data_IF_454596553571
#
_entry.id   IF_454596553571
#
_cell.length_a   1.000
_cell.length_b   1.000
_cell.length_c   1.000
_cell.angle_alpha   90.00
_cell.angle_beta   90.00
_cell.angle_gamma   90.00
#
_symmetry.space_group_name_H-M   'P 1'
#
loop_
_entity.id
_entity.type
_entity.pdbx_description
1 polymer ?
#
# COMPACT_ATOMS: atom_id res chain seq x y z
N UNK A 1 26.87 -27.74 -9.12
CA UNK A 1 26.49 -28.33 -7.33
C UNK A 1 27.18 -27.20 -6.32
N UNK A 2 27.77 -27.08 -5.67
CA UNK A 2 28.20 -26.47 -4.41
C UNK A 2 27.29 -24.82 -4.19
N UNK A 3 26.91 -23.94 -5.22
CA UNK A 3 26.97 -22.94 -5.04
C UNK A 3 24.99 -22.53 -4.76
N UNK A 4 24.88 -24.06 -5.52
CA UNK A 4 23.20 -24.09 -5.32
C UNK A 4 22.62 -24.48 -4.51
N UNK A 5 23.45 -25.45 -3.64
CA UNK A 5 23.46 -25.59 -2.41
C UNK A 5 23.63 -24.76 -1.11
N UNK A 6 24.78 -23.99 -1.43
CA UNK A 6 24.92 -22.83 -0.41
C UNK A 6 23.59 -21.48 -0.46
N UNK A 7 22.78 -21.25 -1.65
CA UNK A 7 21.98 -20.65 -1.71
C UNK A 7 20.38 -21.55 -1.34
N UNK A 8 20.16 -22.55 -1.61
CA UNK A 8 19.39 -23.17 -0.81
C UNK A 8 19.23 -22.99 0.72
N UNK A 9 20.50 -23.00 1.80
CA UNK A 9 20.89 -23.29 2.67
C UNK A 9 20.71 -21.52 3.12
N UNK A 10 21.30 -20.44 2.40
CA UNK A 10 21.10 -19.31 2.65
C UNK A 10 19.33 -18.45 2.76
N UNK A 11 18.94 -19.45 1.92
CA UNK A 11 17.18 -19.26 1.79
C UNK A 11 16.54 -19.81 2.88
N UNK A 12 16.97 -21.31 3.46
CA UNK A 12 16.23 -21.80 4.37
C UNK A 12 16.75 -21.28 5.77
N UNK A 13 17.75 -20.13 5.88
CA UNK A 13 18.16 -19.67 7.24
C UNK A 13 17.13 -18.64 7.18
N UNK A 14 17.34 -17.47 5.81
CA UNK A 14 16.44 -16.55 5.75
C UNK A 14 14.87 -16.98 6.27
N UNK A 15 13.99 -18.12 5.99
CA UNK A 15 12.62 -18.38 5.84
C UNK A 15 13.16 -18.97 7.39
N UNK A 16 14.01 -19.22 8.12
CA UNK A 16 13.94 -19.69 9.95
C UNK A 16 13.84 -18.60 10.43
N UNK A 17 15.64 -17.81 10.44
CA UNK A 17 16.37 -16.86 11.26
C UNK A 17 15.37 -16.04 10.77
N UNK A 18 14.40 -15.09 9.30
CA UNK A 18 14.14 -13.79 9.47
C UNK A 18 12.43 -13.84 9.58
N UNK A 19 12.05 -15.31 10.58
CA UNK A 19 10.37 -15.06 11.53
C UNK A 19 10.66 -14.27 12.71
N UNK A 20 10.05 -13.44 12.77
CA UNK A 20 9.72 -12.98 13.93
C UNK A 20 8.93 -14.04 15.07
N UNK A 21 9.34 -14.11 16.18
CA UNK A 21 8.76 -14.68 17.25
C UNK A 21 7.72 -14.00 18.12
N UNK A 22 6.87 -14.05 18.37
CA UNK A 22 5.96 -12.99 19.01
C UNK A 22 6.86 -12.80 19.90
N UNK A 23 7.73 -12.90 20.64
CA UNK A 23 8.11 -12.79 22.10
C UNK A 23 9.12 -11.37 21.52
N UNK A 24 9.39 -11.82 19.97
CA UNK A 24 10.41 -10.48 19.48
C UNK A 24 9.77 -9.16 18.95
N UNK A 25 8.34 -9.95 18.36
CA UNK A 25 7.03 -9.04 18.19
C UNK A 25 7.35 -8.04 19.17
N UNK A 26 6.94 -8.61 20.25
CA UNK A 26 6.55 -7.79 21.66
C UNK A 26 7.74 -6.57 21.84
N UNK A 27 8.83 -7.48 22.04
CA UNK A 27 9.97 -6.67 22.31
C UNK A 27 10.65 -5.45 21.45
N UNK A 28 9.95 -6.12 19.92
CA UNK A 28 10.31 -4.74 19.18
C UNK A 28 9.47 -3.57 20.16
N UNK A 29 7.82 -3.65 20.28
CA UNK A 29 6.81 -2.69 20.48
C UNK A 29 7.03 -1.98 21.51
N UNK A 30 7.91 -2.62 23.00
CA UNK A 30 9.00 -2.45 23.82
C UNK A 30 9.65 -1.17 23.56
N UNK A 31 10.42 -1.43 22.57
CA UNK A 31 11.78 -1.18 22.15
C UNK A 31 11.56 0.84 21.83
N UNK A 32 12.70 1.40 21.94
CA UNK A 32 12.84 2.56 22.30
C UNK A 32 13.46 3.09 20.62
N UNK A 33 13.05 3.41 19.77
CA UNK A 33 13.43 3.75 18.70
C UNK A 33 14.35 4.35 18.28
N UNK A 34 13.91 5.88 19.12
CA UNK A 34 14.92 6.79 18.89
C UNK A 34 15.72 7.02 20.13
N UNK A 35 16.91 6.98 20.90
CA UNK A 35 17.45 7.31 22.17
C UNK A 35 17.33 8.59 22.68
N UNK A 36 17.73 9.35 21.80
CA UNK A 36 17.84 10.90 21.97
C UNK A 36 16.49 11.37 22.97
N UNK A 37 15.59 11.07 22.09
CA UNK A 37 14.53 11.78 22.00
C UNK A 37 13.11 10.86 23.16
N UNK A 38 13.92 9.06 23.47
CA UNK A 38 12.89 7.82 23.88
C UNK A 38 12.07 7.77 23.17
N UNK A 39 12.11 8.07 21.57
CA UNK A 39 10.50 8.05 20.77
C UNK A 39 10.28 6.23 21.05
N UNK A 40 9.45 5.79 20.62
CA UNK A 40 8.37 4.37 20.97
C UNK A 40 7.35 4.35 19.95
N UNK A 41 7.37 3.23 19.11
CA UNK A 41 6.53 2.76 18.19
C UNK A 41 5.12 3.49 19.06
N UNK A 42 4.29 4.02 18.80
CA UNK A 42 2.58 4.14 19.46
C UNK A 42 1.96 2.60 19.53
N UNK A 43 1.39 2.03 20.75
CA UNK A 43 1.60 0.50 21.33
C UNK A 43 0.08 0.57 20.72
N UNK A 44 -0.92 1.55 20.61
CA UNK A 44 -2.06 1.57 20.15
C UNK A 44 -1.89 2.34 18.72
N UNK A 45 -1.04 2.59 17.76
CA UNK A 45 -1.25 3.04 16.61
C UNK A 45 -0.91 2.08 15.42
N UNK A 46 -1.20 2.77 14.18
CA UNK A 46 -1.55 1.56 13.14
C UNK A 46 0.01 0.52 12.69
N UNK A 47 1.05 1.25 12.88
CA UNK A 47 2.25 0.59 13.24
C UNK A 47 2.44 -0.35 14.11
N UNK A 48 1.47 -0.17 15.67
CA UNK A 48 1.68 -1.36 16.56
C UNK A 48 2.37 -2.67 15.49
N UNK A 49 3.82 -3.50 15.98
CA UNK A 49 3.79 -4.35 15.70
C UNK A 49 3.25 -6.07 15.49
N UNK A 50 2.95 -5.77 16.74
CA UNK A 50 1.66 -7.30 16.79
C UNK A 50 0.15 -6.62 16.11
N UNK A 51 -0.11 -5.61 15.78
CA UNK A 51 -0.93 -5.23 15.20
C UNK A 51 -1.06 -5.85 14.17
N UNK A 52 0.25 -5.29 13.13
CA UNK A 52 0.43 -5.45 11.92
C UNK A 52 1.06 -7.07 11.95
N UNK A 53 1.00 -8.11 12.76
CA UNK A 53 1.80 -9.06 12.62
C UNK A 53 -0.14 -10.22 13.01
N UNK A 54 -1.12 -9.62 13.85
CA UNK A 54 -2.39 -10.18 13.52
C UNK A 54 -3.34 -9.70 12.43
N UNK A 55 -2.92 -8.51 11.53
CA UNK A 55 -3.69 -8.10 10.48
C UNK A 55 -3.34 -9.41 9.67
N UNK A 56 -1.64 -9.53 9.08
CA UNK A 56 -1.21 -10.08 8.23
C UNK A 56 -1.71 -11.53 8.18
N UNK A 57 -1.63 -12.22 9.35
CA UNK A 57 -1.95 -13.63 9.37
C UNK A 57 -3.75 -13.70 9.41
N UNK A 58 -3.91 -12.57 9.67
CA UNK A 58 -5.93 -12.58 9.50
C UNK A 58 -5.80 -12.34 7.78
N UNK A 59 -5.23 -12.54 7.38
CA UNK A 59 -5.33 -12.03 5.93
C UNK A 59 -6.40 -10.47 5.52
N UNK A 60 -6.12 -9.17 6.75
CA UNK A 60 -6.88 -8.36 6.70
C UNK A 60 -6.72 -7.50 5.16
N UNK A 61 -5.42 -7.09 4.61
CA UNK A 61 -5.34 -6.56 3.56
C UNK A 61 -5.79 -7.26 2.56
N UNK A 62 -5.74 -8.40 2.48
CA UNK A 62 -6.00 -9.54 1.18
C UNK A 62 -7.57 -9.32 1.46
N UNK A 63 -8.77 -8.86 2.67
CA UNK A 63 -10.07 -9.31 2.37
C UNK A 63 -10.31 -8.14 2.22
N UNK A 64 -9.88 -7.22 2.75
CA UNK A 64 -10.05 -6.17 2.43
C UNK A 64 -9.75 -5.31 1.11
N UNK A 65 -9.04 -5.69 0.30
CA UNK A 65 -8.83 -5.71 -1.12
C UNK A 65 -9.91 -6.11 -1.92
N UNK A 66 -9.77 -7.84 -1.73
CA UNK A 66 -11.06 -8.59 -2.62
C UNK A 66 -11.83 -8.65 -2.23
N UNK A 67 -12.59 -8.57 -0.89
CA UNK A 67 -13.94 -9.41 -0.95
C UNK A 67 -14.78 -7.76 0.07
N UNK A 68 -14.05 -6.63 0.18
CA UNK A 68 -14.93 -5.47 0.65
C UNK A 68 -15.89 -5.04 -0.15
N UNK A 69 -16.90 -5.09 0.47
CA UNK A 69 -18.31 -4.18 -0.05
C UNK A 69 -18.36 -3.02 -0.92
N UNK A 70 -17.72 -2.75 -0.72
CA UNK A 70 -17.01 -0.98 -1.19
C UNK A 70 -16.32 -1.25 -2.40
N UNK A 71 -16.17 -2.38 -2.98
CA UNK A 71 -15.03 -2.60 -3.68
C UNK A 71 -15.73 -3.16 -4.87
N UNK A 72 -16.04 -2.52 -6.52
CA UNK A 72 -16.65 -3.46 -7.31
C UNK A 72 -15.50 -4.45 -8.27
N UNK A 73 -15.60 -5.91 -7.44
CA UNK A 73 -14.79 -6.51 -8.04
C UNK A 73 -15.02 -7.48 -9.61
N UNK A 74 -14.13 -7.09 -10.68
CA UNK A 74 -14.75 -7.64 -11.72
C UNK A 74 -14.43 -8.94 -12.13
N UNK A 75 -15.07 -9.84 -12.22
CA UNK A 75 -15.47 -11.36 -12.59
C UNK A 75 -16.19 -11.24 -13.59
N UNK A 76 -16.17 -12.48 -14.15
CA UNK A 76 -16.58 -13.32 -15.19
C UNK A 76 -16.91 -14.35 -15.23
N UNK A 77 -18.27 -14.79 -15.66
CA UNK A 77 -18.77 -16.56 -15.72
C UNK A 77 -19.51 -16.56 -16.42
N UNK A 78 -18.76 -17.62 -17.69
CA UNK A 78 -19.22 -17.76 -18.77
C UNK A 78 -19.69 -19.40 -18.46
N UNK A 79 -20.78 -19.99 -19.14
CA UNK A 79 -21.06 -20.63 -19.28
C UNK A 79 -21.21 -21.35 -20.85
N UNK A 80 -20.60 -22.61 -20.72
CA UNK A 80 -20.05 -23.11 -22.12
C UNK A 80 -21.24 -24.95 -22.17
N UNK A 81 -22.19 -25.06 -23.31
CA UNK A 81 -22.44 -26.60 -23.08
C UNK A 81 -21.74 -27.20 -23.93
N UNK A 82 -20.64 -28.26 -23.78
CA UNK A 82 -19.95 -29.10 -24.51
C UNK A 82 -20.10 -30.58 -24.51
N UNK A 83 -20.29 -31.31 -25.42
CA UNK A 83 -20.33 -32.79 -25.10
C UNK A 83 -21.71 -33.58 -24.80
N UNK A 84 -22.35 -32.70 -24.48
CA UNK A 84 -23.64 -33.18 -23.22
C UNK A 84 -23.14 -32.61 -21.87
N UNK A 85 -22.48 -32.08 -21.46
CA UNK A 85 -21.55 -31.51 -20.21
C UNK A 85 -21.99 -29.67 -19.95
N UNK A 86 -22.17 -29.47 -19.09
CA UNK A 86 -22.27 -27.91 -18.80
C UNK A 86 -21.17 -27.38 -18.19
N UNK A 87 -20.12 -26.57 -18.60
CA UNK A 87 -18.90 -26.00 -18.43
C UNK A 87 -18.69 -25.12 -17.65
N UNK A 88 -18.91 -24.31 -16.36
CA UNK A 88 -18.47 -23.21 -16.49
C UNK A 88 -16.66 -22.74 -16.17
N UNK A 89 -16.80 -21.66 -16.54
CA UNK A 89 -15.23 -20.75 -16.69
C UNK A 89 -15.24 -19.91 -16.04
N UNK A 90 -14.68 -19.45 -14.60
CA UNK A 90 -14.60 -18.08 -13.62
C UNK A 90 -13.41 -17.38 -14.43
N UNK A 91 -13.30 -16.24 -14.51
CA UNK A 91 -12.54 -15.86 -14.63
C UNK A 91 -12.58 -14.36 -14.14
N UNK A 92 -11.03 -13.83 -12.98
CA UNK A 92 -10.90 -13.01 -11.95
C UNK A 92 -10.17 -12.09 -12.81
N UNK A 93 -9.85 -10.77 -13.21
CA UNK A 93 -9.01 -10.11 -13.06
C UNK A 93 -9.33 -8.34 -11.96
N UNK A 94 -8.37 -8.98 -10.66
CA UNK A 94 -8.46 -8.09 -9.46
C UNK A 94 -7.80 -6.52 -10.02
N UNK A 95 -7.03 -6.62 -11.56
CA UNK A 95 -6.50 -5.28 -11.80
C UNK A 95 -7.56 -3.99 -12.25
N UNK A 96 -8.78 -5.21 -12.41
CA UNK A 96 -9.61 -4.25 -13.43
C UNK A 96 -10.98 -3.78 -12.18
N UNK A 97 -11.06 -3.87 -11.11
CA UNK A 97 -11.67 -3.34 -10.29
C UNK A 97 -11.78 -2.23 -9.77
N UNK A 98 -13.06 -1.44 -9.36
CA UNK A 98 -13.30 -0.34 -8.76
C UNK A 98 -13.83 -0.01 -7.58
N UNK A 99 -13.96 1.36 -6.92
CA UNK A 99 -14.73 1.46 -5.82
C UNK A 99 -16.47 1.69 -6.70
N UNK A 100 -16.95 1.03 -5.51
CA UNK A 100 -18.29 1.73 -5.95
C UNK A 100 -18.96 3.25 -5.42
N UNK A 101 -19.59 3.65 -6.45
CA UNK A 101 -19.86 5.51 -6.31
C UNK A 101 -20.47 5.61 -5.33
N UNK A 102 -21.30 4.83 -4.56
CA UNK A 102 -22.56 5.01 -3.83
C UNK A 102 -22.51 4.28 -2.82
N UNK A 103 -21.34 3.62 -2.02
CA UNK A 103 -21.16 3.06 -0.66
C UNK A 103 -21.85 3.68 0.50
N UNK A 104 -22.19 5.01 0.37
CA UNK A 104 -23.28 5.43 1.55
C UNK A 104 -23.88 6.85 1.43
N UNK A 105 -25.12 7.26 1.62
CA UNK A 105 -26.40 7.89 1.80
C UNK A 105 -25.68 9.01 2.23
N UNK A 106 -24.50 9.15 3.02
CA UNK A 106 -24.01 10.60 3.06
C UNK A 106 -23.08 11.03 2.59
N UNK A 107 -23.10 11.93 1.53
CA UNK A 107 -22.59 12.91 0.55
C UNK A 107 -21.02 12.60 1.00
N UNK A 108 -21.08 13.04 1.70
CA UNK A 108 -19.41 13.49 2.47
C UNK A 108 -18.72 12.33 2.71
N UNK A 109 -19.50 11.43 3.45
CA UNK A 109 -18.77 10.25 4.18
C UNK A 109 -18.62 9.25 2.67
N UNK A 110 -19.35 9.41 2.21
CA UNK A 110 -19.88 8.25 0.19
C UNK A 110 -17.92 8.83 -0.21
N UNK A 111 -18.50 10.37 -0.57
CA UNK A 111 -17.07 10.28 -1.13
C UNK A 111 -15.29 10.61 -0.53
N UNK A 112 -15.53 10.68 0.68
CA UNK A 112 -14.31 9.71 1.19
C UNK A 112 -13.97 8.57 0.90
N UNK A 113 -15.34 7.41 1.53
CA UNK A 113 -15.20 6.39 1.13
C UNK A 113 -14.92 6.01 -0.13
N UNK A 114 -15.42 6.51 -1.02
CA UNK A 114 -15.11 6.42 -2.93
C UNK A 114 -13.52 6.24 -3.02
N UNK A 115 -12.98 7.89 -2.59
CA UNK A 115 -11.93 7.92 -2.57
C UNK A 115 -10.39 6.78 -1.92
N UNK A 116 -10.97 6.66 -0.50
CA UNK A 116 -10.69 5.47 0.25
C UNK A 116 -10.11 4.39 -0.93
N UNK A 117 -11.07 3.72 -1.42
CA UNK A 117 -11.08 2.67 -1.60
C UNK A 117 -10.71 2.05 -3.39
N UNK A 118 -10.76 3.40 -3.90
CA UNK A 118 -9.96 3.59 -5.04
C UNK A 118 -8.44 3.66 -5.31
N UNK A 119 -8.19 4.46 -3.91
CA UNK A 119 -6.63 4.39 -3.55
C UNK A 119 -6.40 3.49 -3.15
N UNK A 120 -6.87 2.46 -2.29
CA UNK A 120 -6.66 1.13 -1.79
C UNK A 120 -6.63 0.12 -3.25
N UNK A 121 -6.79 0.27 -4.03
CA UNK A 121 -7.29 -0.46 -5.83
C UNK A 121 -5.59 -0.63 -6.27
N UNK A 122 -5.76 0.89 -6.72
CA UNK A 122 -4.75 1.51 -7.02
C UNK A 122 -3.10 1.05 -6.08
N UNK A 123 -3.17 1.60 -4.81
CA UNK A 123 -1.79 1.05 -3.89
C UNK A 123 -1.50 -0.32 -4.42
N UNK A 124 -2.52 -1.37 -4.46
CA UNK A 124 -2.51 -2.53 -4.38
C UNK A 124 -3.44 -3.33 -5.66
N UNK A 125 -2.43 -3.13 -6.52
CA UNK A 125 -3.72 -3.45 -8.21
C UNK A 125 -3.77 -4.73 -7.92
N UNK A 126 -3.08 -5.74 -7.43
CA UNK A 126 -2.98 -7.27 -7.48
C UNK A 126 -3.01 -7.86 -8.50
N UNK A 127 -2.26 -7.88 -9.59
CA UNK A 127 -2.11 -8.31 -11.17
C UNK A 127 -2.20 -8.96 -11.39
N UNK A 128 -1.46 -10.02 -10.67
CA UNK A 128 -0.80 -11.45 -10.66
C UNK A 128 -1.44 -12.22 -9.05
N UNK A 129 -2.59 -11.95 -8.68
CA UNK A 129 -3.05 -12.19 -7.71
C UNK A 129 -2.64 -11.83 -6.35
N UNK A 130 -1.00 -11.01 -6.52
CA UNK A 130 -0.54 -10.96 -5.06
C UNK A 130 -0.38 -9.39 -4.92
N UNK A 131 -0.88 -9.75 -3.66
CA UNK A 131 -1.02 -8.27 -3.00
C UNK A 131 0.26 -7.40 -2.32
N UNK A 132 0.88 -6.65 -3.85
CA UNK A 132 1.79 -5.71 -3.64
C UNK A 132 1.32 -4.11 -4.08
N UNK A 133 2.37 -3.50 -3.69
CA UNK A 133 2.60 -2.00 -3.60
C UNK A 133 3.36 -2.36 -5.87
N UNK A 134 4.21 -3.25 -5.62
CA UNK A 134 4.74 -3.37 -6.84
C UNK A 134 3.84 -3.75 -8.25
N UNK A 135 3.96 -3.07 -9.00
CA UNK A 135 3.04 -3.56 -10.13
C UNK A 135 3.35 -2.66 -11.50
N UNK A 136 2.97 -3.38 -12.43
CA UNK A 136 3.67 -2.85 -13.99
C UNK A 136 2.60 -1.95 -14.58
N UNK A 137 1.56 -1.68 -13.80
CA UNK A 137 0.70 -0.48 -13.97
C UNK A 137 0.63 0.73 -13.87
N UNK A 138 0.77 1.50 -14.97
CA UNK A 138 1.52 2.80 -14.99
C UNK A 138 0.44 3.95 -13.53
N UNK A 139 -0.78 3.70 -13.58
CA UNK A 139 -1.40 4.62 -12.81
C UNK A 139 -1.19 4.29 -11.26
N UNK A 140 -0.53 3.27 -10.98
CA UNK A 140 -0.09 2.54 -9.58
C UNK A 140 0.63 3.94 -8.85
N UNK A 141 0.57 3.73 -7.55
CA UNK A 141 1.55 4.51 -6.78
C UNK A 141 2.89 3.85 -7.02
N UNK A 142 3.16 2.77 -7.09
CA UNK A 142 4.56 2.29 -7.19
C UNK A 142 5.45 3.10 -8.58
N UNK A 143 4.80 3.02 -9.57
CA UNK A 143 4.63 3.68 -10.92
C UNK A 143 4.96 4.93 -10.76
N UNK A 144 4.70 5.29 -9.93
CA UNK A 144 5.05 7.13 -9.61
C UNK A 144 6.30 6.76 -8.75
N UNK A 145 6.79 6.11 -7.69
CA UNK A 145 7.72 6.39 -6.60
C UNK A 145 8.95 5.72 -7.10
N UNK A 146 8.94 5.02 -8.56
CA UNK A 146 10.18 4.51 -9.17
C UNK A 146 10.53 5.55 -10.63
N UNK A 147 9.67 6.54 -10.93
CA UNK A 147 9.99 7.52 -11.73
C UNK A 147 11.67 8.36 -11.49
N UNK A 148 11.95 8.24 -12.67
CA UNK A 148 13.31 8.91 -12.24
C UNK A 148 13.53 10.39 -11.39
N UNK A 149 12.88 11.25 -11.58
CA UNK A 149 12.58 12.02 -11.06
C UNK A 149 12.09 12.15 -9.98
N UNK A 150 11.64 11.18 -9.01
CA UNK A 150 10.53 10.60 -7.63
C UNK A 150 11.58 9.73 -6.62
N UNK A 151 12.29 8.74 -7.75
CA UNK A 151 13.04 8.04 -7.14
C UNK A 151 13.98 8.16 -6.07
N UNK A 152 14.83 9.33 -6.49
CA UNK A 152 15.81 9.98 -5.04
C UNK A 152 15.34 9.85 -3.86
N UNK A 153 13.89 10.49 -4.22
CA UNK A 153 12.75 10.55 -2.97
C UNK A 153 11.88 9.76 -2.06
N UNK A 154 12.04 8.44 -3.03
CA UNK A 154 10.92 7.21 -2.49
C UNK A 154 10.98 7.23 -1.23
N UNK A 155 12.34 6.87 -0.58
CA UNK A 155 12.57 6.74 0.96
C UNK A 155 12.01 8.38 1.78
N UNK A 156 11.90 9.26 1.49
CA UNK A 156 11.45 10.50 1.79
C UNK A 156 9.68 10.64 2.18
N UNK A 157 9.19 10.41 0.81
CA UNK A 157 7.88 9.82 0.92
C UNK A 157 7.25 8.88 1.54
N UNK A 158 7.63 7.69 1.61
CA UNK A 158 7.78 6.79 2.43
C UNK A 158 7.88 6.75 3.71
N UNK A 159 8.41 8.01 4.10
CA UNK A 159 9.01 8.15 6.03
C UNK A 159 7.87 9.02 5.91
N UNK A 160 7.33 9.82 5.15
CA UNK A 160 6.17 10.86 5.67
C UNK A 160 4.92 9.94 5.72
N UNK A 161 4.76 9.16 4.65
CA UNK A 161 3.29 8.48 4.53
C UNK A 161 3.61 7.58 5.96
N UNK A 162 5.10 7.10 6.47
CA UNK A 162 4.86 6.09 7.83
C UNK A 162 4.54 7.25 8.80
N UNK A 163 5.27 8.58 9.17
CA UNK A 163 5.03 9.71 10.33
C UNK A 163 3.44 9.89 10.30
N UNK A 164 2.86 10.33 8.77
CA UNK A 164 1.67 10.18 9.09
C UNK A 164 0.27 9.49 9.59
N UNK A 165 0.73 8.47 8.65
CA UNK A 165 -0.14 6.89 9.44
C UNK A 165 0.09 6.78 11.45
N UNK A 166 1.21 7.16 11.98
CA UNK A 166 1.68 7.55 13.52
C UNK A 166 0.68 8.90 14.10
N UNK A 167 -0.04 9.47 13.33
CA UNK A 167 -0.85 10.95 13.69
C UNK A 167 0.31 11.55 14.02
N UNK A 168 1.63 11.64 13.42
CA UNK A 168 2.68 12.46 13.44
C UNK A 168 2.19 14.13 12.07
N UNK A 169 2.29 15.30 13.08
CA UNK A 169 2.04 16.39 11.84
C UNK A 169 3.36 16.71 11.11
N UNK A 170 3.32 16.32 9.83
CA UNK A 170 4.46 16.32 8.88
C UNK A 170 3.92 16.94 7.98
N UNK A 171 4.47 18.57 8.08
CA UNK A 171 3.96 20.11 7.18
C UNK A 171 4.26 19.45 5.72
N UNK A 172 3.48 19.11 5.05
CA UNK A 172 3.86 18.91 3.12
C UNK A 172 2.64 20.09 3.33
N UNK A 173 2.92 20.49 1.65
CA UNK A 173 1.72 21.56 0.96
C UNK A 173 1.75 21.06 -0.43
N UNK A 174 0.78 21.09 -1.27
CA UNK A 174 0.18 21.21 -2.57
C UNK A 174 0.58 22.29 -3.18
N UNK A 175 1.72 22.65 -4.08
CA UNK A 175 1.98 24.04 -4.55
C UNK A 175 1.33 23.47 -5.95
N UNK A 176 0.03 24.20 -6.77
CA UNK A 176 -0.93 24.29 -8.31
C UNK A 176 -0.16 25.44 -9.13
N UNK A 177 1.04 25.60 -10.31
CA UNK A 177 1.23 26.30 -10.59
C UNK A 177 1.03 25.83 -12.41
N UNK A 178 0.80 26.68 -13.42
CA UNK A 178 0.44 26.45 -14.36
C UNK A 178 0.02 25.02 -14.96
N UNK A 179 -0.72 24.40 -14.38
CA UNK A 179 -1.47 23.11 -14.23
C UNK A 179 -0.43 21.96 -14.06
N UNK A 180 1.03 22.44 -13.26
CA UNK A 180 1.48 21.48 -12.98
C UNK A 180 1.18 21.56 -11.24
N UNK A 181 1.41 20.19 -10.55
CA UNK A 181 1.17 20.04 -9.21
C UNK A 181 2.21 19.92 -8.38
N UNK A 182 3.12 20.25 -7.76
CA UNK A 182 4.43 19.61 -6.91
C UNK A 182 3.58 19.64 -5.26
N UNK A 183 4.34 18.49 -4.67
CA UNK A 183 4.26 17.94 -3.40
C UNK A 183 5.54 19.02 -3.24
N UNK A 184 5.30 19.45 -2.11
CA UNK A 184 6.07 20.34 -1.02
C UNK A 184 6.49 19.90 0.08
N UNK A 185 7.30 19.03 0.60
CA UNK A 185 8.04 18.49 2.07
C UNK A 185 8.08 20.00 2.25
N UNK A 186 8.22 20.28 3.83
CA UNK A 186 9.20 21.13 4.35
C UNK A 186 9.17 20.24 5.43
N UNK A 187 10.74 20.73 5.76
CA UNK A 187 11.27 20.07 6.97
C UNK A 187 11.47 20.88 8.03
N UNK A 188 11.42 20.96 9.09
CA UNK A 188 11.41 21.32 10.65
C UNK A 188 12.59 22.27 10.64
N UNK A 189 13.63 22.38 10.09
CA UNK A 189 14.76 23.28 10.06
C UNK A 189 14.46 24.51 8.61
N UNK A 190 13.35 24.19 7.81
CA UNK A 190 12.81 25.16 6.99
C UNK A 190 13.37 24.93 5.77
N UNK A 191 14.37 23.92 5.48
CA UNK A 191 14.82 23.02 4.44
C UNK A 191 13.46 22.86 3.65
N UNK A 192 13.32 23.44 2.12
CA UNK A 192 12.31 22.49 1.29
C UNK A 192 12.55 21.87 0.34
N UNK A 193 11.90 19.97 0.23
CA UNK A 193 12.25 19.43 -0.54
C UNK A 193 11.09 19.28 -1.34
N UNK A 194 11.63 19.48 -2.69
CA UNK A 194 10.86 19.37 -3.88
C UNK A 194 10.34 18.45 -4.81
N UNK A 195 8.96 18.10 -4.76
CA UNK A 195 8.86 16.91 -5.54
C UNK A 195 7.56 17.07 -6.58
N UNK A 196 8.67 17.83 -7.66
CA UNK A 196 7.89 17.77 -9.08
C UNK A 196 7.50 16.64 -9.79
N UNK A 197 6.26 16.77 -10.07
CA UNK A 197 5.11 15.83 -11.36
C UNK A 197 5.08 16.72 -12.11
N UNK A 198 5.61 16.81 -13.47
CA UNK A 198 5.13 16.88 -14.86
C UNK A 198 4.05 15.90 -14.88
N UNK A 199 2.80 16.53 -15.24
CA UNK A 199 1.93 15.86 -16.07
C UNK A 199 0.60 15.11 -14.60
N UNK A 200 -0.34 15.49 -14.52
CA UNK A 200 -1.31 14.83 -13.29
C UNK A 200 -1.45 13.24 -13.38
N UNK A 201 -0.09 13.03 -12.39
CA UNK A 201 -1.06 11.81 -11.78
C UNK A 201 -1.70 11.82 -10.28
N UNK A 202 -3.04 12.15 -10.46
CA UNK A 202 -4.09 12.62 -10.09
C UNK A 202 -4.24 12.09 -8.46
N UNK A 203 -3.34 10.10 -8.78
CA UNK A 203 -3.61 9.34 -7.23
C UNK A 203 -2.24 9.75 -6.31
N UNK A 204 -1.54 10.82 -6.29
CA UNK A 204 -0.85 11.17 -5.36
C UNK A 204 -1.66 12.22 -4.35
N UNK A 205 -2.45 12.61 -5.14
CA UNK A 205 -3.13 13.93 -4.56
C UNK A 205 -4.66 13.50 -4.01
N UNK A 206 -5.28 12.12 -4.16
CA UNK A 206 -5.62 11.31 -3.73
C UNK A 206 -5.37 10.79 -2.10
N UNK A 207 -4.19 10.77 -2.58
CA UNK A 207 -3.41 9.80 -0.86
C UNK A 207 -3.14 10.87 0.15
N UNK A 208 -3.29 12.30 -0.35
CA UNK A 208 -3.07 13.44 0.89
C UNK A 208 -4.00 14.10 0.87
#
# INVERSE_FOLDING_TARGET
MKNSMIIKLLIMMYTVCARLELSDIKTIGDSVVIEEDSLLIHPDGPLNPLRGYIMHKSGCMYNKRLYAPEIDTMYKLEQKDENYETIYTYTREPVNDLAYDDICVDTKKNEYLTQSHALLVKMFPSTDGSFSIVSGRQDSIYSFLIKDRVKPECMHIMAVLFLLSEQVDVPFTIETKKKEKKLVLKSADGTTAYINQPRTNENLLSLI
#
